data_IF_759319099794
#
_entry.id   IF_759319099794
#
_cell.length_a   1.000
_cell.length_b   1.000
_cell.length_c   1.000
_cell.angle_alpha   90.00
_cell.angle_beta   90.00
_cell.angle_gamma   90.00
#
_symmetry.space_group_name_H-M   'P 1'
#
loop_
_entity.id
_entity.type
_entity.pdbx_description
1 polymer ?
#
# COMPACT_ATOMS: atom_id res chain seq x y z
N UNK A 1 20.28 4.95 -7.17
CA UNK A 1 20.14 4.57 -5.91
C UNK A 1 20.57 3.63 -5.02
N UNK A 2 21.71 3.81 -3.66
CA UNK A 2 22.02 2.79 -3.20
C UNK A 2 21.51 2.30 -1.85
N UNK A 3 20.38 2.77 -1.71
CA UNK A 3 20.07 1.91 -0.80
C UNK A 3 19.78 0.51 -0.29
N UNK A 4 20.10 0.12 0.48
CA UNK A 4 20.51 -1.64 1.00
C UNK A 4 19.13 -2.24 1.03
N UNK A 5 18.14 -1.56 2.31
CA UNK A 5 16.91 -1.90 2.28
C UNK A 5 15.68 -0.81 1.57
N UNK A 6 14.73 -1.57 1.10
CA UNK A 6 13.79 -1.28 0.18
C UNK A 6 12.63 -1.25 0.71
N UNK A 7 11.81 -1.23 1.24
CA UNK A 7 10.22 -0.81 2.14
C UNK A 7 9.55 -0.28 0.50
N UNK A 8 7.77 -1.34 0.25
CA UNK A 8 7.41 -0.88 -0.63
C UNK A 8 5.97 -1.18 0.01
N UNK A 9 5.05 -0.17 -0.28
CA UNK A 9 3.74 -0.45 -0.51
C UNK A 9 2.99 -1.38 -1.08
N UNK A 10 1.83 -1.84 -1.23
CA UNK A 10 1.17 -2.66 -1.82
C UNK A 10 0.33 -1.87 -3.01
N UNK A 11 -0.75 -1.58 -2.15
CA UNK A 11 -2.02 -1.26 -3.23
C UNK A 11 -1.44 -0.12 -3.89
N UNK A 12 -1.74 -0.04 -5.04
CA UNK A 12 -1.29 1.30 -6.39
C UNK A 12 0.39 1.40 -6.63
N UNK A 13 0.95 0.16 -5.55
CA UNK A 13 2.42 0.21 -5.64
C UNK A 13 2.75 -0.64 -6.59
N UNK A 14 2.62 -1.60 -6.19
CA UNK A 14 2.68 -3.74 -5.91
C UNK A 14 1.78 -3.78 -6.90
N UNK A 15 0.74 -3.26 -6.54
CA UNK A 15 -0.62 -4.22 -7.60
C UNK A 15 -2.02 -3.23 -7.56
N UNK A 16 -2.53 -3.63 -8.63
CA UNK A 16 -3.99 -2.46 -8.50
C UNK A 16 -5.37 -3.10 -8.21
N UNK A 17 -5.55 -2.60 -7.14
CA UNK A 17 -6.53 -3.78 -6.20
C UNK A 17 -7.91 -2.96 -6.50
N UNK A 18 -8.04 -1.77 -7.39
CA UNK A 18 -8.96 -1.11 -7.82
C UNK A 18 -10.92 -2.17 -7.79
N UNK A 19 -10.37 -3.04 -8.22
CA UNK A 19 -11.88 -3.95 -8.57
C UNK A 19 -12.31 -4.43 -7.08
N UNK A 20 -11.41 -5.30 -6.35
CA UNK A 20 -11.43 -6.48 -5.34
C UNK A 20 -12.14 -4.94 -4.31
N UNK A 21 -11.46 -3.60 -3.82
CA UNK A 21 -11.66 -2.93 -2.57
C UNK A 21 -12.68 -2.02 -3.07
N UNK A 22 -13.41 -1.21 -4.23
CA UNK A 22 -14.59 -0.79 -4.81
C UNK A 22 -15.52 -1.86 -4.61
N UNK A 23 -15.51 -3.12 -5.11
CA UNK A 23 -16.63 -3.80 -5.24
C UNK A 23 -16.92 -4.85 -3.28
N UNK A 24 -15.77 -4.46 -2.72
CA UNK A 24 -15.99 -4.43 -1.41
C UNK A 24 -16.55 -3.65 -0.33
N UNK A 25 -16.37 -2.28 -0.86
CA UNK A 25 -16.44 -1.04 -0.53
C UNK A 25 -18.04 -1.20 -0.57
N UNK A 26 -18.15 -1.40 -1.91
CA UNK A 26 -20.07 -1.36 -2.61
C UNK A 26 -20.72 -2.20 -1.72
N UNK A 27 -20.21 -3.52 -1.67
CA UNK A 27 -20.46 -4.16 -0.97
C UNK A 27 -21.60 -4.02 0.55
N UNK A 28 -19.79 -3.15 1.40
CA UNK A 28 -20.40 -2.81 2.96
C UNK A 28 -21.52 -1.73 2.62
N UNK A 29 -21.55 -0.70 1.80
CA UNK A 29 -22.17 0.46 1.59
C UNK A 29 -23.75 -0.32 1.06
N UNK A 30 -23.82 -1.13 0.79
CA UNK A 30 -25.39 -1.75 0.51
C UNK A 30 -25.35 -2.28 1.78
N UNK A 31 -24.83 -2.76 2.16
CA UNK A 31 -25.38 -4.13 3.90
C UNK A 31 -25.76 -2.72 4.80
N UNK A 32 -25.18 -1.60 4.17
CA UNK A 32 -25.99 -0.46 5.22
C UNK A 32 -26.69 0.17 4.99
N UNK A 33 -27.21 -0.10 3.79
CA UNK A 33 -28.80 0.59 2.86
C UNK A 33 -28.06 1.69 2.00
N UNK A 34 -27.05 1.80 1.64
CA UNK A 34 -26.46 2.90 1.02
C UNK A 34 -26.31 2.56 -0.58
N UNK A 35 -26.75 3.11 -1.57
CA UNK A 35 -26.55 2.30 -3.03
C UNK A 35 -25.73 3.30 -3.48
N UNK A 36 -24.44 2.73 -3.93
CA UNK A 36 -23.21 3.64 -4.82
C UNK A 36 -23.02 2.38 -6.08
N UNK A 37 -23.62 3.16 -7.33
CA UNK A 37 -23.58 1.78 -8.68
C UNK A 37 -21.99 2.16 -9.14
N UNK A 38 -21.91 3.26 -8.95
CA UNK A 38 -20.44 3.88 -9.74
C UNK A 38 -19.06 3.63 -8.67
N UNK A 39 -18.36 2.37 -8.96
CA UNK A 39 -16.94 2.06 -8.44
C UNK A 39 -16.03 3.22 -8.86
N UNK A 40 -16.05 3.79 -9.65
CA UNK A 40 -14.88 5.14 -9.86
C UNK A 40 -14.93 5.92 -9.00
N UNK A 41 -16.90 6.32 -8.06
CA UNK A 41 -16.39 7.03 -7.09
C UNK A 41 -15.97 6.40 -5.60
N UNK A 42 -15.44 5.30 -5.58
CA UNK A 42 -14.99 4.31 -4.71
C UNK A 42 -13.60 4.27 -4.51
N UNK A 43 -12.82 4.87 -5.73
CA UNK A 43 -11.47 4.71 -5.83
C UNK A 43 -10.80 5.50 -4.71
N UNK A 44 -10.91 6.51 -3.95
CA UNK A 44 -10.26 7.14 -2.80
C UNK A 44 -10.42 6.91 -1.40
N UNK A 45 -11.02 5.54 -1.90
CA UNK A 45 -10.87 4.37 -0.26
C UNK A 45 -9.18 3.91 -0.60
N UNK A 46 -8.90 3.87 -1.97
CA UNK A 46 -7.43 3.06 -1.93
C UNK A 46 -6.31 3.67 -1.44
N UNK A 47 -5.45 2.70 -0.48
CA UNK A 47 -4.78 3.74 0.17
C UNK A 47 -4.82 4.16 1.83
N UNK A 48 -5.75 4.95 1.74
CA UNK A 48 -6.02 5.17 3.03
C UNK A 48 -6.64 3.93 3.90
N UNK A 49 -6.02 4.34 5.42
CA UNK A 49 -7.26 3.04 6.38
C UNK A 49 -8.27 3.23 6.28
N UNK A 50 -9.21 2.08 5.96
CA UNK A 50 -10.49 1.75 5.93
C UNK A 50 -11.40 2.50 7.04
N UNK A 51 -10.85 2.36 7.89
CA UNK A 51 -12.12 2.95 9.11
C UNK A 51 -11.98 4.42 9.25
N UNK A 52 -11.32 5.14 8.93
CA UNK A 52 -10.89 6.54 8.62
C UNK A 52 -11.43 6.74 7.25
N UNK A 53 -11.76 5.94 6.33
CA UNK A 53 -11.89 6.46 4.76
C UNK A 53 -13.67 6.29 5.29
N UNK A 54 -13.78 5.78 5.90
CA UNK A 54 -15.49 5.81 6.27
C UNK A 54 -16.27 6.41 7.17
N UNK A 55 -15.28 6.96 7.77
CA UNK A 55 -15.69 7.77 8.89
C UNK A 55 -15.50 9.47 8.05
N UNK A 56 -14.55 9.57 7.58
CA UNK A 56 -14.34 10.89 6.44
C UNK A 56 -15.21 11.08 5.41
N UNK A 57 -15.77 10.43 4.64
CA UNK A 57 -16.33 10.32 3.17
C UNK A 57 -17.70 9.64 3.30
N UNK A 58 -18.01 9.13 4.29
CA UNK A 58 -19.43 8.83 4.75
C UNK A 58 -20.07 9.74 6.12
N UNK A 59 -19.10 9.83 6.73
CA UNK A 59 -19.48 10.60 7.71
C UNK A 59 -19.94 9.92 8.92
N UNK A 60 -19.61 8.54 8.69
CA UNK A 60 -19.85 7.40 10.11
C UNK A 60 -19.35 8.01 11.72
N UNK A 61 -19.87 7.99 12.15
CA UNK A 61 -19.06 7.34 13.89
C UNK A 61 -18.47 6.16 13.67
N UNK A 62 -17.92 6.29 14.67
CA UNK A 62 -16.30 5.07 14.49
C UNK A 62 -17.33 3.67 15.25
N UNK A 63 -18.41 3.59 15.32
CA UNK A 63 -19.43 2.30 15.52
C UNK A 63 -19.67 1.96 14.28
N UNK A 64 -19.91 3.06 13.31
CA UNK A 64 -20.89 2.37 12.26
C UNK A 64 -19.62 1.86 11.13
N UNK A 65 -18.35 3.27 11.27
CA UNK A 65 -17.18 2.87 10.32
C UNK A 65 -17.03 1.11 10.91
N UNK A 66 -17.10 0.60 11.83
CA UNK A 66 -16.62 -0.23 11.89
C UNK A 66 -17.22 -1.50 11.64
N UNK A 67 -18.88 -1.24 11.71
CA UNK A 67 -19.31 -1.96 10.84
C UNK A 67 -19.36 -2.50 9.61
N UNK A 68 -19.01 -0.98 9.10
CA UNK A 68 -19.08 -1.10 7.53
C UNK A 68 -17.62 -1.72 7.28
N UNK A 69 -16.67 -1.63 7.71
CA UNK A 69 -15.14 -2.31 7.43
C UNK A 69 -15.74 -4.25 7.82
N UNK A 70 -16.34 -4.67 8.67
CA UNK A 70 -16.36 -6.04 8.77
C UNK A 70 -17.76 -6.57 7.63
N UNK A 71 -18.34 -5.64 7.82
CA UNK A 71 -19.14 -5.92 5.68
C UNK A 71 -17.97 -5.77 4.82
N UNK A 72 -17.05 -5.38 4.22
CA UNK A 72 -16.20 -4.80 3.45
C UNK A 72 -15.61 -5.72 3.64
N UNK A 73 -14.64 -6.92 4.64
CA UNK A 73 -13.87 -7.70 4.65
C UNK A 73 -15.07 -9.07 4.80
N UNK A 74 -16.19 -9.32 5.00
CA UNK A 74 -17.15 -10.55 4.58
C UNK A 74 -16.97 -10.84 2.86
N UNK A 75 -16.57 -10.03 2.16
CA UNK A 75 -16.72 -10.15 0.91
C UNK A 75 -15.39 -10.10 0.61
N UNK A 76 -14.18 -9.30 1.14
CA UNK A 76 -12.95 -9.05 0.79
C UNK A 76 -11.91 -9.90 0.35
N UNK A 77 -12.11 -10.82 1.61
CA UNK A 77 -11.57 -11.97 2.26
C UNK A 77 -11.96 -13.18 1.54
N UNK A 78 -13.12 -12.99 0.81
CA UNK A 78 -13.32 -14.67 -0.08
C UNK A 78 -12.88 -14.06 -1.58
N UNK A 79 -13.29 -12.58 -1.96
CA UNK A 79 -13.51 -12.68 -3.22
C UNK A 79 -12.43 -11.37 -3.98
N UNK A 80 -12.77 -10.11 -3.07
CA UNK A 80 -11.72 -9.14 -3.29
C UNK A 80 -10.21 -9.37 -3.05
N UNK A 81 -9.74 -9.88 -2.26
CA UNK A 81 -8.04 -10.26 -2.22
C UNK A 81 -7.69 -10.72 -3.64
N UNK A 82 -8.58 -11.59 -4.61
CA UNK A 82 -8.15 -12.14 -5.72
C UNK A 82 -8.48 -11.44 -7.17
N UNK A 83 -9.42 -10.30 -6.78
CA UNK A 83 -9.82 -9.57 -7.42
C UNK A 83 -8.63 -7.99 -8.02
N UNK A 84 -7.25 -8.74 -7.84
CA UNK A 84 -6.25 -7.64 -8.17
C UNK A 84 -5.81 -8.02 -8.89
N UNK A 85 -4.27 -6.92 -9.42
CA UNK A 85 -3.42 -7.52 -10.68
C UNK A 85 -2.20 -7.09 -10.20
N UNK A 86 -1.34 -7.54 -10.41
CA UNK A 86 0.41 -7.34 -10.48
C UNK A 86 0.62 -6.41 -11.45
N UNK A 87 0.68 -4.94 -10.79
CA UNK A 87 1.76 -3.86 -12.22
C UNK A 87 2.63 -4.63 -13.06
N UNK A 88 2.20 -4.34 -14.24
CA UNK A 88 3.54 -5.05 -15.51
C UNK A 88 4.42 -4.59 -15.22
N UNK A 89 6.05 -5.37 -15.32
CA UNK A 89 6.99 -5.36 -14.75
C UNK A 89 7.56 -4.87 -13.28
N UNK A 90 6.71 -5.26 -12.23
CA UNK A 90 6.60 -5.32 -11.13
C UNK A 90 7.76 -6.38 -10.89
N UNK A 91 7.02 -7.70 -11.34
CA UNK A 91 8.21 -9.18 -11.11
C UNK A 91 9.76 -9.13 -11.68
N UNK A 92 9.72 -8.20 -12.81
CA UNK A 92 11.13 -8.14 -13.27
C UNK A 92 12.02 -7.04 -12.49
N UNK A 93 11.07 -5.88 -11.79
CA UNK A 93 12.24 -5.08 -10.87
C UNK A 93 12.18 -5.47 -9.52
N UNK A 94 11.18 -6.54 -9.11
CA UNK A 94 11.74 -7.12 -7.82
C UNK A 94 12.76 -8.14 -7.83
N UNK A 95 12.69 -9.05 -9.14
CA UNK A 95 14.35 -9.72 -9.59
C UNK A 95 15.42 -9.10 -9.62
N UNK A 96 15.84 -7.79 -10.34
CA UNK A 96 16.22 -7.09 -10.54
C UNK A 96 17.02 -6.24 -9.37
N UNK A 97 16.22 -6.11 -7.98
CA UNK A 97 16.55 -5.50 -7.09
C UNK A 97 17.59 -6.38 -6.30
N UNK A 98 16.65 -7.73 -5.85
CA UNK A 98 17.67 -8.99 -5.18
C UNK A 98 18.75 -9.31 -6.12
N UNK A 99 18.97 -9.25 -7.50
CA UNK A 99 19.96 -9.33 -8.32
C UNK A 99 21.49 -8.62 -7.97
N UNK A 100 20.76 -7.10 -7.34
CA UNK A 100 21.97 -6.12 -6.65
C UNK A 100 22.13 -6.05 -5.58
N UNK A 101 21.48 -7.94 -4.71
CA UNK A 101 21.38 -7.58 -3.16
C UNK A 101 20.80 -7.05 -2.44
N UNK A 102 19.97 -6.29 -2.84
CA UNK A 102 19.42 -5.80 -1.64
C UNK A 102 17.69 -6.49 -0.98
N UNK A 103 17.49 -6.02 -0.22
CA UNK A 103 16.58 -6.50 0.76
C UNK A 103 14.86 -6.11 0.46
N UNK A 104 14.38 -6.18 0.38
CA UNK A 104 12.62 -5.95 0.03
C UNK A 104 11.98 -6.88 1.05
N UNK A 105 10.76 -5.40 1.67
CA UNK A 105 10.09 -5.43 2.45
C UNK A 105 8.83 -4.94 2.00
N UNK A 106 7.49 -5.08 2.66
CA UNK A 106 6.19 -4.72 1.81
C UNK A 106 6.09 -4.22 3.51
N UNK A 107 5.63 -2.74 3.04
CA UNK A 107 5.25 -1.92 4.58
C UNK A 107 3.78 -1.28 4.15
N UNK A 108 2.79 -2.01 4.43
CA UNK A 108 1.26 -1.91 4.06
C UNK A 108 0.39 -1.46 4.99
N UNK A 109 -0.39 -0.08 4.62
CA UNK A 109 -1.98 -0.20 5.78
C UNK A 109 -2.77 -1.45 5.55
N UNK A 110 -2.91 -2.41 4.46
CA UNK A 110 -3.55 -2.99 4.81
C UNK A 110 -3.04 -4.38 5.44
N UNK A 111 -4.15 -5.28 6.33
CA UNK A 111 -3.87 -6.77 7.22
C UNK A 111 -2.94 -7.28 6.68
N UNK A 112 -1.64 -7.52 7.16
CA UNK A 112 -0.74 -8.19 7.10
C UNK A 112 -1.21 -9.67 6.33
N UNK A 113 -2.75 -9.78 7.35
CA UNK A 113 -2.64 -11.57 6.70
C UNK A 113 -3.41 -11.31 5.31
N UNK A 114 -4.03 -10.36 4.53
CA UNK A 114 -4.24 -9.86 3.41
C UNK A 114 -3.42 -9.44 2.60
N UNK A 115 -2.17 -9.02 2.63
CA UNK A 115 -0.89 -8.39 2.05
C UNK A 115 -0.52 -9.69 1.88
N UNK A 116 0.04 -10.56 2.79
CA UNK A 116 0.15 -12.31 2.41
C UNK A 116 -0.08 -12.71 2.00
N UNK A 117 -1.44 -12.99 1.85
CA UNK A 117 -2.39 -14.04 0.93
C UNK A 117 -2.36 -13.96 -0.36
N UNK A 118 -2.16 -11.95 -0.88
CA UNK A 118 -2.35 -11.31 -2.18
C UNK A 118 -0.83 -11.73 -2.90
N UNK A 119 0.15 -11.64 -1.91
CA UNK A 119 1.50 -11.22 -2.43
C UNK A 119 2.09 -13.32 -2.87
N UNK A 120 1.46 -14.44 -2.09
CA UNK A 120 1.49 -15.76 -1.73
C UNK A 120 0.83 -16.07 -3.35
N UNK A 121 -0.60 -15.60 -3.87
CA UNK A 121 -1.56 -15.77 -4.79
C UNK A 121 -1.18 -15.33 -6.03
N UNK A 122 -0.80 -14.44 -5.90
CA UNK A 122 0.51 -13.72 -7.24
C UNK A 122 2.06 -13.40 -7.55
N UNK A 123 2.26 -15.24 -6.48
CA UNK A 123 3.74 -15.66 -6.60
C UNK A 123 4.93 -14.76 -6.42
N UNK A 124 4.94 -13.33 -5.79
CA UNK A 124 5.74 -12.53 -5.48
C UNK A 124 5.91 -12.59 -4.26
N UNK A 125 5.67 -13.02 -3.40
CA UNK A 125 6.14 -13.05 -1.65
C UNK A 125 7.30 -13.11 -1.27
N UNK A 126 7.34 -14.07 -2.09
CA UNK A 126 9.02 -14.61 -2.59
C UNK A 126 10.42 -14.11 -2.64
N UNK A 127 9.97 -12.69 -3.08
CA UNK A 127 10.75 -11.59 -3.18
C UNK A 127 10.94 -11.15 -1.66
N UNK A 128 9.98 -10.85 -1.07
CA UNK A 128 10.17 -10.11 0.43
C UNK A 128 10.92 -10.83 1.73
N UNK A 129 11.73 -10.72 2.27
CA UNK A 129 11.87 -10.78 3.31
C UNK A 129 10.96 -11.04 4.18
N UNK A 130 10.14 -10.08 4.88
CA UNK A 130 9.17 -9.89 5.49
C UNK A 130 7.94 -8.92 4.66
N UNK A 131 6.70 -9.27 5.13
CA UNK A 131 5.36 -8.52 4.78
C UNK A 131 4.89 -8.19 6.47
N UNK A 132 4.94 -6.56 6.51
CA UNK A 132 4.50 -5.78 7.38
C UNK A 132 2.79 -5.35 6.95
N UNK A 133 2.79 -4.99 7.37
CA UNK A 133 0.61 -4.92 7.48
C UNK A 133 0.20 -4.02 9.24
N UNK A 134 -0.67 -3.78 8.65
CA UNK A 134 -1.54 -3.53 9.76
C UNK A 134 -2.14 -4.84 10.51
N UNK A 135 -2.66 -4.94 12.17
CA UNK A 135 -3.55 -5.61 12.12
C UNK A 135 -5.23 -5.20 12.11
N UNK A 136 -5.83 -6.78 11.97
CA UNK A 136 -7.39 -6.79 12.02
C UNK A 136 -7.86 -5.36 12.83
N UNK A 137 -7.40 -5.07 14.33
CA UNK A 137 -7.64 -4.16 15.08
C UNK A 137 -7.73 -2.98 14.81
N UNK A 138 -6.90 -2.51 14.01
CA UNK A 138 -6.55 -1.32 13.65
C UNK A 138 -5.45 -0.89 14.25
N UNK A 139 -4.52 -1.75 15.02
CA UNK A 139 -3.10 -0.98 15.35
C UNK A 139 -1.93 -1.48 14.19
N UNK A 140 -1.40 -0.54 14.26
CA UNK A 140 -0.74 0.10 12.91
C UNK A 140 -0.99 0.09 11.50
N UNK A 141 -2.00 0.66 11.34
CA UNK A 141 -2.75 1.22 10.09
C UNK A 141 -1.90 2.74 9.74
N UNK A 142 -1.26 3.26 11.13
CA UNK A 142 -0.87 4.67 10.20
C UNK A 142 0.66 4.13 9.68
N UNK A 143 1.43 4.92 8.68
CA UNK A 143 2.51 4.47 7.83
C UNK A 143 3.58 4.85 8.76
N UNK A 144 3.60 5.93 9.55
CA UNK A 144 4.43 6.43 10.70
C UNK A 144 4.99 5.27 11.56
N UNK A 145 3.82 4.55 12.38
CA UNK A 145 3.47 3.60 13.30
C UNK A 145 4.73 2.53 12.60
N UNK A 146 3.86 1.97 11.77
CA UNK A 146 4.29 0.95 10.55
C UNK A 146 5.40 0.53 10.77
N UNK A 147 5.90 1.71 9.98
CA UNK A 147 7.65 1.77 9.24
C UNK A 147 8.62 2.12 10.80
N UNK A 148 7.87 2.64 11.66
CA UNK A 148 8.56 2.53 13.18
C UNK A 148 8.78 1.25 13.22
N UNK A 149 7.92 0.82 13.62
CA UNK A 149 7.65 -0.78 14.03
C UNK A 149 8.63 -1.76 13.04
N UNK A 150 8.72 -1.68 11.84
CA UNK A 150 9.58 -2.15 10.62
C UNK A 150 11.14 -2.04 11.15
N UNK A 151 11.07 -0.94 11.33
CA UNK A 151 12.81 -0.25 10.97
C UNK A 151 13.61 -1.08 12.41
N UNK A 152 11.93 -1.09 13.54
CA UNK A 152 13.07 -1.44 15.33
C UNK A 152 13.13 -3.02 14.80
N UNK A 153 11.97 -3.66 14.45
CA UNK A 153 12.34 -5.29 14.63
C UNK A 153 13.05 -5.80 13.65
N UNK A 154 13.31 -5.02 12.43
CA UNK A 154 14.44 -5.80 11.71
C UNK A 154 15.71 -4.75 11.60
N UNK A 155 15.75 -3.50 12.87
CA UNK A 155 17.37 -3.55 12.92
C UNK A 155 17.75 -2.72 11.79
N UNK A 156 17.01 -2.03 11.37
CA UNK A 156 17.04 -1.39 9.82
C UNK A 156 17.69 0.38 10.07
N UNK A 157 19.22 0.32 9.45
CA UNK A 157 19.41 1.96 9.41
C UNK A 157 18.50 2.89 8.49
N UNK A 158 17.97 3.68 8.83
CA UNK A 158 17.29 4.92 7.90
C UNK A 158 17.78 5.42 7.16
N UNK A 159 19.04 5.97 7.44
CA UNK A 159 19.81 5.89 6.01
C UNK A 159 20.09 4.99 4.70
N UNK A 160 20.06 3.87 5.39
CA UNK A 160 20.28 2.54 4.50
C UNK A 160 18.92 1.81 4.06
N UNK A 161 17.85 2.66 4.52
CA UNK A 161 16.40 1.87 3.62
C UNK A 161 15.40 3.14 2.86
N UNK A 162 14.94 2.53 2.05
CA UNK A 162 14.02 3.31 1.26
C UNK A 162 12.65 3.23 1.03
N UNK A 163 11.49 3.85 1.23
CA UNK A 163 10.61 3.71 1.36
C UNK A 163 9.84 4.04 -0.41
N UNK A 164 9.04 3.01 -1.45
CA UNK A 164 8.34 3.28 -2.21
C UNK A 164 6.94 3.32 -2.08
N UNK A 165 6.19 4.39 -2.53
CA UNK A 165 4.19 4.64 -2.23
C UNK A 165 3.91 5.21 -2.98
N UNK A 166 2.77 5.02 -3.38
CA UNK A 166 1.90 6.01 -4.24
C UNK A 166 0.98 6.91 -3.61
N UNK A 167 0.43 7.30 -2.14
CA UNK A 167 0.22 8.00 -1.67
C UNK A 167 1.30 8.63 -0.58
N UNK A 168 0.52 10.29 0.04
CA UNK A 168 1.16 10.52 0.67
C UNK A 168 1.49 10.03 1.90
N UNK A 169 0.54 9.01 2.50
CA UNK A 169 0.91 8.31 3.55
C UNK A 169 2.24 7.31 3.67
N UNK A 170 2.62 7.07 2.34
CA UNK A 170 3.91 6.55 2.32
C UNK A 170 5.36 7.75 2.60
N UNK A 171 4.89 8.83 2.06
CA UNK A 171 5.83 9.86 2.04
C UNK A 171 5.88 10.66 3.26
N UNK A 172 5.05 10.21 4.19
CA UNK A 172 4.58 10.55 5.62
C UNK A 172 5.53 10.14 6.29
N UNK A 173 5.00 8.52 6.29
CA UNK A 173 5.76 7.58 6.94
C UNK A 173 6.86 7.79 6.93
N UNK A 174 7.94 7.83 6.00
CA UNK A 174 9.08 7.70 5.43
C UNK A 174 9.36 8.87 6.55
N UNK A 175 9.59 10.11 5.92
CA UNK A 175 10.05 11.26 6.47
C UNK A 175 9.94 11.20 7.74
N UNK A 176 8.95 11.26 8.47
CA UNK A 176 8.83 10.85 9.76
C UNK A 176 9.91 9.68 10.69
N UNK A 177 10.17 9.04 9.89
CA UNK A 177 11.03 7.83 10.28
C UNK A 177 13.19 8.20 9.86
N UNK A 178 12.41 9.15 9.29
CA UNK A 178 14.64 9.73 8.95
C UNK A 178 14.30 8.87 7.28
N UNK A 179 13.66 7.83 6.41
CA UNK A 179 13.77 7.53 4.99
C UNK A 179 13.48 8.84 4.17
N UNK A 180 14.69 8.20 3.17
CA UNK A 180 14.03 8.82 1.81
C UNK A 180 12.82 8.16 1.70
N UNK A 181 12.19 8.81 0.66
CA UNK A 181 10.67 7.92 -0.03
C UNK A 181 11.02 8.57 -1.83
N UNK A 182 10.25 7.69 -2.12
CA UNK A 182 10.08 7.76 -4.05
C UNK A 182 8.45 7.63 -3.77
N UNK A 183 8.07 8.72 -4.59
CA UNK A 183 7.04 8.71 -5.22
C UNK A 183 6.87 7.84 -6.53
N UNK A 184 5.68 6.93 -6.85
CA UNK A 184 5.22 6.44 -8.28
C UNK A 184 4.02 7.18 -8.32
N UNK A 185 4.01 7.41 -9.85
CA UNK A 185 2.89 8.36 -10.30
C UNK A 185 2.11 7.67 -11.37
N UNK A 186 1.95 6.47 -11.19
CA UNK A 186 1.24 5.11 -11.62
C UNK A 186 -0.12 4.80 -11.01
N UNK A 187 0.42 4.94 -9.44
CA UNK A 187 -0.80 4.31 -8.37
C UNK A 187 -1.81 5.37 -8.21
N UNK A 188 -2.27 5.94 -7.12
CA UNK A 188 -4.20 5.98 -6.69
C UNK A 188 -3.53 7.73 -6.41
N UNK A 189 -2.61 7.44 -5.89
CA UNK A 189 -2.28 9.27 -5.33
C UNK A 189 -1.83 10.49 -6.60
N UNK A 190 -2.91 11.55 -6.20
CA UNK A 190 -2.47 12.46 -7.56
C UNK A 190 -1.00 12.98 -7.60
N UNK A 191 -0.32 13.70 -8.91
CA UNK A 191 0.20 14.22 -8.96
C UNK A 191 0.47 15.52 -7.46
N UNK A 192 -0.23 16.23 -7.56
CA UNK A 192 -0.17 17.50 -6.44
C UNK A 192 -0.08 16.76 -4.95
N UNK A 193 -1.08 15.67 -4.53
CA UNK A 193 -0.77 14.78 -2.99
C UNK A 193 0.55 14.83 -2.89
N UNK A 194 1.48 14.25 -3.72
CA UNK A 194 2.93 13.23 -3.97
C UNK A 194 3.51 14.54 -4.19
N UNK A 195 3.46 15.57 -4.60
CA UNK A 195 4.67 16.54 -4.57
C UNK A 195 4.78 17.80 -3.43
N UNK A 196 3.53 17.48 -3.07
CA UNK A 196 3.19 18.53 -1.96
C UNK A 196 4.33 17.16 -0.40
N UNK A 197 4.39 16.43 -0.47
CA UNK A 197 4.89 15.87 0.68
C UNK A 197 6.95 15.83 0.04
N UNK A 198 7.22 16.20 -0.68
CA UNK A 198 8.60 16.74 -1.46
C UNK A 198 9.42 15.41 -1.28
N UNK A 199 9.04 14.52 -2.27
CA UNK A 199 9.44 13.39 -2.31
C UNK A 199 10.99 13.12 -2.62
N UNK A 200 12.10 12.35 -2.43
CA UNK A 200 13.96 12.50 -2.76
C UNK A 200 13.43 11.93 -4.05
N UNK A 201 12.58 11.21 -4.68
CA UNK A 201 12.68 11.26 -6.16
C UNK A 201 10.86 10.62 -6.37
N UNK A 202 10.27 11.19 -7.87
CA UNK A 202 8.90 11.02 -8.27
C UNK A 202 9.09 9.93 -9.74
N UNK A 203 8.62 9.04 -9.73
CA UNK A 203 8.71 8.45 -10.97
C UNK A 203 6.94 8.26 -11.96
N UNK A 204 6.84 8.62 -12.71
CA UNK A 204 5.54 8.71 -13.15
C UNK A 204 4.96 7.34 -13.61
N UNK A 205 6.12 6.62 -14.09
CA UNK A 205 5.71 4.98 -14.47
C UNK A 205 6.95 3.98 -13.90
N UNK A 206 6.18 2.63 -13.77
CA UNK A 206 7.10 1.68 -13.59
C UNK A 206 8.76 1.46 -14.21
N UNK A 207 8.18 1.62 -15.34
CA UNK A 207 9.62 1.50 -16.12
C UNK A 207 10.83 2.06 -16.18
N UNK A 208 10.22 3.67 -15.49
CA UNK A 208 11.45 4.79 -14.71
C UNK A 208 12.04 4.64 -13.58
N UNK A 209 10.99 4.04 -12.84
CA UNK A 209 11.72 3.38 -11.55
C UNK A 209 12.23 2.19 -11.80
N UNK A 210 12.18 1.29 -12.65
CA UNK A 210 13.34 0.35 -12.99
C UNK A 210 14.38 0.43 -13.32
N UNK A 211 14.69 1.70 -14.37
CA UNK A 211 15.25 2.26 -14.89
C UNK A 211 16.54 2.87 -13.95
N UNK A 212 15.74 3.48 -12.81
CA UNK A 212 17.12 4.39 -12.26
C UNK A 212 17.32 3.25 -11.53
N UNK A 213 16.84 2.54 -10.98
CA UNK A 213 17.72 1.07 -10.45
C UNK A 213 18.62 0.37 -10.63
N UNK A 214 19.01 0.20 -12.29
CA UNK A 214 19.34 -0.39 -13.14
C UNK A 214 21.01 0.60 -13.47
N UNK A 215 20.61 2.01 -13.19
CA UNK A 215 21.50 2.76 -13.32
C UNK A 215 22.52 3.65 -12.19
N UNK A 216 21.72 2.88 -10.88
CA UNK A 216 22.63 3.48 -9.85
C UNK A 216 23.30 2.25 -8.64
#
# INVERSE_FOLDING_TARGET
>A
MHHQNILFDLDGTLTDPRLGITRSIQHALARLGIDEPDLTRLEHFIGPPLLQAFMQFYGFDEAKAWEAVNFYRERFKVTGLYENQVFDGVPALLSALEAQGRTLYIATSKPWEFAREIARHFAFDRHFKVIYGSELDGTRTDKIELIRHLLEQEQLDPAQTLMIGDRKHDLIGARSNGLQAVAVGYGFGSHEELMAEEPAFHFATLPQLHEAFLRG
#
